data_IF_657101301275
#
_entry.id   IF_657101301275
#
_cell.length_a   1.000
_cell.length_b   1.000
_cell.length_c   1.000
_cell.angle_alpha   90.00
_cell.angle_beta   90.00
_cell.angle_gamma   90.00
#
_symmetry.space_group_name_H-M   'P 1'
#
loop_
_entity.id
_entity.type
_entity.pdbx_description
1 polymer ?
#
# COMPACT_ATOMS: atom_id res chain seq x y z
N UNK A 1 -46.27 16.63 -25.99
CA UNK A 1 -46.75 15.63 -24.93
C UNK A 1 -45.57 15.63 -23.91
N UNK A 2 -45.53 17.15 -22.70
CA UNK A 2 -44.45 17.14 -21.68
C UNK A 2 -44.14 15.80 -20.84
N UNK A 3 -43.63 14.45 -21.18
CA UNK A 3 -43.44 13.65 -20.39
C UNK A 3 -43.25 14.14 -19.13
N UNK A 4 -43.70 14.58 -17.72
CA UNK A 4 -43.02 14.48 -16.52
C UNK A 4 -42.57 13.38 -16.31
N UNK A 5 -41.40 13.29 -16.34
CA UNK A 5 -40.40 12.65 -15.72
C UNK A 5 -41.03 12.39 -14.04
N UNK A 6 -41.25 11.38 -13.60
CA UNK A 6 -41.49 11.05 -11.67
C UNK A 6 -40.27 11.69 -11.22
N UNK A 7 -40.43 12.58 -9.90
CA UNK A 7 -39.25 12.60 -9.11
C UNK A 7 -38.59 11.81 -9.01
N UNK A 8 -37.07 11.20 -8.75
CA UNK A 8 -36.52 10.02 -8.45
C UNK A 8 -36.92 9.71 -7.02
N UNK A 9 -37.25 8.07 -7.09
CA UNK A 9 -37.59 7.99 -5.17
C UNK A 9 -36.37 8.45 -4.36
N UNK A 10 -36.83 8.82 -3.43
CA UNK A 10 -35.55 8.78 -2.29
C UNK A 10 -35.36 7.79 -1.73
N UNK A 11 -33.99 7.23 -2.26
CA UNK A 11 -33.21 6.25 -2.16
C UNK A 11 -33.00 6.32 -0.42
N UNK A 12 -32.73 5.21 0.40
CA UNK A 12 -32.08 5.31 1.45
C UNK A 12 -30.72 4.40 1.29
N UNK A 13 -29.97 4.75 2.37
CA UNK A 13 -28.63 4.38 2.54
C UNK A 13 -28.36 2.78 2.16
N UNK A 14 -29.25 2.02 3.17
CA UNK A 14 -29.38 0.51 3.32
C UNK A 14 -30.09 0.04 1.78
N UNK A 15 -30.93 0.84 0.91
CA UNK A 15 -31.21 0.55 -0.28
C UNK A 15 -30.28 0.40 -1.23
N UNK A 16 -29.11 1.78 -1.26
CA UNK A 16 -28.57 2.14 -2.19
C UNK A 16 -27.11 0.61 -1.70
N UNK A 17 -26.66 0.22 -0.72
CA UNK A 17 -25.57 -1.09 -0.25
C UNK A 17 -25.98 -2.10 -0.79
N UNK A 18 -27.50 -1.99 -0.74
CA UNK A 18 -28.55 -3.20 -1.15
C UNK A 18 -28.44 -4.06 -2.37
N UNK A 19 -28.48 -2.77 -3.29
CA UNK A 19 -28.34 -2.39 -4.95
C UNK A 19 -27.10 -2.88 -5.40
N UNK A 20 -26.04 -1.92 -4.36
CA UNK A 20 -25.06 -2.30 -4.46
C UNK A 20 -24.49 -3.45 -4.64
N UNK A 21 -24.48 -4.50 -3.18
CA UNK A 21 -24.36 -5.63 -2.71
C UNK A 21 -25.41 -6.86 -4.03
N UNK A 22 -26.57 -6.29 -4.04
CA UNK A 22 -26.94 -7.73 -4.98
C UNK A 22 -26.17 -7.48 -6.52
N UNK A 23 -26.11 -6.03 -6.61
CA UNK A 23 -25.21 -6.26 -8.26
C UNK A 23 -23.58 -5.65 -8.37
N UNK A 24 -22.75 -6.25 -7.01
CA UNK A 24 -21.68 -6.27 -7.25
C UNK A 24 -20.37 -6.38 -8.14
N UNK A 25 -20.77 -8.17 -8.69
CA UNK A 25 -20.46 -8.53 -9.69
C UNK A 25 -20.14 -8.12 -11.19
N UNK A 26 -21.55 -7.53 -11.45
CA UNK A 26 -22.02 -6.75 -12.66
C UNK A 26 -21.12 -5.43 -12.78
N UNK A 27 -21.26 -5.05 -11.63
CA UNK A 27 -21.25 -3.45 -11.21
C UNK A 27 -19.62 -3.23 -11.79
N UNK A 28 -18.81 -4.06 -10.90
CA UNK A 28 -17.46 -4.53 -10.75
C UNK A 28 -17.10 -4.35 -12.33
N UNK A 29 -16.96 -5.75 -12.97
CA UNK A 29 -17.12 -5.83 -14.57
C UNK A 29 -17.86 -4.99 -15.17
N UNK A 30 -18.55 -4.44 -15.55
CA UNK A 30 -19.14 -3.03 -15.83
C UNK A 30 -17.84 -1.43 -15.72
N UNK A 31 -17.94 -1.09 -14.50
CA UNK A 31 -16.63 -0.71 -14.48
C UNK A 31 -15.09 -0.60 -14.59
N UNK A 32 -14.69 -1.94 -14.57
CA UNK A 32 -13.63 -2.27 -15.55
C UNK A 32 -13.67 -2.05 -17.21
N UNK A 33 -14.78 -2.37 -17.43
CA UNK A 33 -14.85 -2.11 -18.85
C UNK A 33 -14.62 -0.73 -19.42
N UNK A 34 -15.30 0.11 -18.77
CA UNK A 34 -15.42 1.38 -19.06
C UNK A 34 -13.86 2.25 -18.46
N UNK A 35 -13.13 1.81 -17.70
CA UNK A 35 -11.90 2.24 -17.19
C UNK A 35 -10.89 1.21 -18.36
N UNK A 36 -11.12 0.63 -18.82
CA UNK A 36 -9.84 0.11 -19.81
C UNK A 36 -10.52 0.65 -21.17
N UNK A 37 -11.66 1.38 -21.03
CA UNK A 37 -12.38 2.07 -22.52
C UNK A 37 -11.27 3.70 -22.27
N UNK A 38 -10.97 3.81 -20.87
CA UNK A 38 -10.35 5.82 -20.83
C UNK A 38 -9.63 5.00 -21.54
N UNK A 39 -8.91 5.79 -22.69
CA UNK A 39 -7.48 6.08 -23.17
C UNK A 39 -6.69 6.87 -22.61
N UNK A 40 -7.45 7.73 -22.07
CA UNK A 40 -6.85 8.71 -21.12
C UNK A 40 -5.37 8.20 -19.92
N UNK A 41 -5.77 7.20 -19.18
CA UNK A 41 -5.15 7.10 -18.08
C UNK A 41 -4.16 6.08 -18.33
N UNK A 42 -2.73 6.66 -17.56
CA UNK A 42 -1.34 6.02 -17.43
C UNK A 42 -2.02 4.13 -16.54
N UNK A 43 -1.01 3.20 -17.14
CA UNK A 43 -0.50 2.32 -16.40
C UNK A 43 -0.79 2.04 -15.19
N UNK A 44 -0.41 3.38 -14.73
CA UNK A 44 -0.41 3.28 -12.82
C UNK A 44 -1.73 3.78 -12.54
N UNK A 45 -2.43 4.87 -13.13
CA UNK A 45 -3.32 5.51 -12.73
C UNK A 45 -4.85 4.77 -12.90
N UNK A 46 -4.76 3.89 -13.95
CA UNK A 46 -6.01 2.59 -13.97
C UNK A 46 -5.66 1.82 -13.16
N UNK A 47 -4.42 1.48 -12.23
CA UNK A 47 -4.47 0.41 -11.24
C UNK A 47 -5.18 1.09 -9.85
N UNK A 48 -5.01 2.81 -9.53
CA UNK A 48 -5.18 3.23 -8.67
C UNK A 48 -6.88 3.58 -8.55
N UNK A 49 -7.43 4.06 -9.32
CA UNK A 49 -8.70 3.91 -9.71
C UNK A 49 -9.36 2.05 -9.32
N UNK A 50 -8.97 0.80 -9.98
CA UNK A 50 -9.19 0.01 -9.89
C UNK A 50 -9.37 -0.28 -8.41
N UNK A 51 -8.30 -0.35 -7.64
CA UNK A 51 -8.04 -0.21 -6.07
C UNK A 51 -8.86 0.38 -5.35
N UNK A 52 -9.55 2.17 -5.81
CA UNK A 52 -10.40 2.61 -5.36
C UNK A 52 -11.83 2.17 -5.64
N UNK A 53 -12.16 1.59 -6.75
CA UNK A 53 -13.60 0.85 -6.90
C UNK A 53 -13.55 -0.60 -5.88
N UNK A 54 -12.44 -1.40 -5.53
CA UNK A 54 -12.41 -2.44 -5.26
C UNK A 54 -12.35 -2.34 -3.63
N UNK A 55 -11.89 -1.06 -2.94
CA UNK A 55 -12.63 -0.73 -1.80
C UNK A 55 -13.29 -0.44 -1.64
N UNK A 56 -13.91 0.23 -2.16
CA UNK A 56 -15.53 1.13 -2.06
C UNK A 56 -16.39 0.16 -1.86
N UNK A 57 -16.16 -0.93 -2.96
CA UNK A 57 -17.32 -2.00 -2.84
C UNK A 57 -16.88 -2.83 -1.29
N UNK A 58 -15.93 -2.97 -1.02
CA UNK A 58 -15.55 -3.74 0.20
C UNK A 58 -15.70 -2.78 1.27
N UNK A 59 -16.23 -1.84 1.70
CA UNK A 59 -16.78 -0.81 2.52
C UNK A 59 -18.33 -1.10 2.70
N UNK A 60 -19.09 -0.76 1.20
CA UNK A 60 -20.26 -1.36 1.08
C UNK A 60 -20.62 -2.71 1.72
N UNK A 61 -20.37 -3.64 1.38
CA UNK A 61 -20.69 -5.07 2.44
C UNK A 61 -20.30 -4.88 4.30
N UNK A 62 -18.94 -4.79 4.42
CA UNK A 62 -19.23 -3.92 5.84
C UNK A 62 -19.94 -3.66 6.16
N UNK A 63 -21.73 -3.78 6.65
CA UNK A 63 -22.49 -3.71 7.39
C UNK A 63 -22.51 -3.10 9.33
N UNK A 64 -22.56 -1.90 9.59
CA UNK A 64 -22.96 -1.91 10.76
C UNK A 64 -24.64 -2.55 10.90
N UNK A 65 -24.88 -3.09 12.01
CA UNK A 65 -26.21 -3.49 12.29
C UNK A 65 -26.93 -1.79 13.47
N UNK A 66 -26.86 -0.63 12.45
CA UNK A 66 -27.22 0.22 13.27
C UNK A 66 -27.76 1.57 11.67
N UNK A 67 -29.16 1.67 11.78
CA UNK A 67 -29.77 2.72 11.52
C UNK A 67 -29.45 4.26 11.42
N UNK A 68 -28.12 4.96 11.73
CA UNK A 68 -27.97 6.15 12.09
C UNK A 68 -27.06 6.63 11.51
N UNK A 69 -27.61 8.23 10.90
CA UNK A 69 -26.69 8.69 9.69
C UNK A 69 -25.60 9.60 10.10
N UNK A 70 -25.23 9.51 11.33
CA UNK A 70 -23.76 9.68 11.99
C UNK A 70 -22.98 8.58 11.36
N UNK A 71 -22.85 7.13 10.98
CA UNK A 71 -22.48 5.98 10.74
C UNK A 71 -21.86 6.36 9.29
N UNK A 72 -22.72 6.57 8.49
CA UNK A 72 -22.74 6.90 7.07
C UNK A 72 -21.37 7.75 6.83
N UNK A 73 -21.69 9.15 7.76
CA UNK A 73 -20.36 9.86 7.59
C UNK A 73 -18.76 9.57 8.39
N UNK A 74 -19.14 8.47 8.80
CA UNK A 74 -17.62 8.13 9.23
C UNK A 74 -16.96 7.02 8.41
N UNK A 75 -17.83 6.01 8.22
CA UNK A 75 -17.61 5.44 6.51
C UNK A 75 -17.10 6.30 5.66
N UNK A 76 -17.44 7.19 5.30
CA UNK A 76 -17.00 7.51 4.00
C UNK A 76 -15.88 8.17 4.36
N UNK A 77 -16.01 9.29 5.78
CA UNK A 77 -14.56 9.61 6.16
C UNK A 77 -13.75 8.89 6.24
N UNK A 78 -13.44 7.39 6.88
CA UNK A 78 -12.97 6.30 6.77
C UNK A 78 -11.99 5.77 5.40
N UNK A 79 -13.21 5.93 4.56
CA UNK A 79 -12.62 5.34 3.61
C UNK A 79 -11.58 6.55 2.44
N UNK A 80 -12.13 8.07 3.15
CA UNK A 80 -11.27 8.93 2.17
C UNK A 80 -9.80 8.58 2.86
N UNK A 81 -9.91 8.63 4.50
CA UNK A 81 -8.40 8.38 5.17
C UNK A 81 -7.28 7.33 4.59
N UNK A 82 -8.04 6.19 4.27
CA UNK A 82 -7.54 5.46 3.75
C UNK A 82 -6.67 5.20 2.30
N UNK A 83 -7.21 6.28 1.57
CA UNK A 83 -6.75 6.41 0.51
C UNK A 83 -6.32 8.14 0.18
N UNK A 84 -6.16 8.71 1.58
CA UNK A 84 -6.16 10.32 1.26
C UNK A 84 -4.74 10.45 0.10
N UNK A 85 -3.47 9.64 0.21
CA UNK A 85 -2.32 10.06 0.12
C UNK A 85 -2.60 9.43 -1.64
N UNK A 86 -3.30 8.95 -2.76
CA UNK A 86 -3.51 8.71 -3.88
C UNK A 86 -4.95 9.32 -4.27
N UNK A 87 -6.01 10.11 -3.34
CA UNK A 87 -7.21 10.71 -3.56
C UNK A 87 -6.47 12.13 -4.31
N UNK A 88 -7.46 12.66 -5.08
CA UNK A 88 -7.33 13.97 -5.56
C UNK A 88 -9.07 14.04 -6.26
N UNK A 89 -9.23 15.43 -6.84
CA UNK A 89 -10.52 15.71 -7.31
C UNK A 89 -10.45 14.86 -8.84
N UNK A 90 -9.21 14.97 -9.66
CA UNK A 90 -9.62 14.14 -10.59
C UNK A 90 -10.24 13.04 -10.21
N UNK A 91 -9.02 12.24 -10.01
CA UNK A 91 -9.40 10.40 -9.61
C UNK A 91 -10.96 10.68 -8.97
N UNK A 92 -11.43 11.59 -7.98
CA UNK A 92 -12.73 11.34 -7.59
C UNK A 92 -13.61 11.83 -8.79
N UNK A 93 -13.51 12.46 -9.67
CA UNK A 93 -14.19 12.66 -10.81
C UNK A 93 -14.40 11.60 -12.10
N UNK A 94 -13.15 10.82 -12.00
CA UNK A 94 -13.06 9.77 -12.94
C UNK A 94 -13.89 8.42 -12.20
N UNK A 95 -13.70 8.35 -10.92
CA UNK A 95 -14.38 7.01 -10.09
C UNK A 95 -16.07 7.45 -10.35
N UNK A 96 -16.48 9.15 -10.46
CA UNK A 96 -17.58 8.92 -10.24
C UNK A 96 -18.09 8.71 -11.62
N UNK A 97 -17.57 9.03 -12.89
CA UNK A 97 -17.99 8.93 -14.90
C UNK A 97 -18.08 7.43 -14.81
N UNK A 98 -16.65 6.54 -14.03
CA UNK A 98 -17.28 5.15 -14.26
C UNK A 98 -18.28 4.49 -13.80
N UNK A 99 -18.49 5.03 -12.31
CA UNK A 99 -19.44 4.43 -11.51
C UNK A 99 -20.92 4.80 -12.27
N UNK A 100 -21.43 6.06 -12.83
CA UNK A 100 -22.35 6.11 -13.74
C UNK A 100 -22.84 5.48 -14.42
N UNK A 101 -21.49 5.71 -15.53
CA UNK A 101 -21.50 4.54 -16.65
C UNK A 101 -21.87 3.27 -16.57
N UNK A 102 -21.29 2.41 -15.34
CA UNK A 102 -21.34 1.20 -15.00
C UNK A 102 -22.70 0.94 -14.83
N UNK A 103 -23.33 1.82 -13.53
CA UNK A 103 -24.53 1.64 -13.25
C UNK A 103 -25.71 1.66 -14.56
N UNK A 104 -25.81 2.74 -15.63
CA UNK A 104 -26.63 3.21 -16.48
C UNK A 104 -26.27 1.99 -17.52
N UNK A 105 -25.41 0.86 -17.53
CA UNK A 105 -25.00 -0.26 -18.51
C UNK A 105 -25.25 -1.56 -17.47
N UNK A 106 -26.04 -1.57 -15.98
CA UNK A 106 -26.95 -2.49 -15.79
C UNK A 106 -28.08 -3.34 -16.68
N UNK A 107 -27.96 -4.35 -17.21
CA UNK A 107 -28.83 -5.12 -17.67
C UNK A 107 -29.80 -5.63 -15.96
N UNK A 108 -30.79 -4.85 -15.62
CA UNK A 108 -31.62 -4.41 -14.42
C UNK A 108 -32.94 -5.55 -15.20
N UNK A 109 -33.62 -6.29 -14.19
CA UNK A 109 -35.19 -6.75 -14.80
C UNK A 109 -35.82 -5.56 -14.06
N UNK A 110 -36.37 -4.54 -15.26
CA UNK A 110 -37.75 -3.37 -15.47
C UNK A 110 -37.17 -2.62 -13.24
N UNK A 111 -36.71 -1.79 -13.88
CA UNK A 111 -37.19 -0.09 -13.72
C UNK A 111 -36.04 0.77 -13.52
N UNK A 112 -36.11 1.85 -15.31
CA UNK A 112 -35.10 3.47 -15.04
C UNK A 112 -35.05 3.88 -14.13
N UNK A 113 -36.32 4.25 -13.23
CA UNK A 113 -37.18 5.20 -11.91
C UNK A 113 -35.62 4.54 -10.94
N UNK A 114 -35.30 3.14 -10.95
CA UNK A 114 -34.31 2.62 -9.66
C UNK A 114 -32.94 3.06 -10.23
N UNK A 115 -32.36 2.77 -11.37
CA UNK A 115 -31.44 3.38 -11.72
C UNK A 115 -31.03 4.46 -11.66
N UNK A 116 -32.09 5.41 -11.99
CA UNK A 116 -32.01 6.65 -12.27
C UNK A 116 -31.59 7.00 -10.13
N UNK A 117 -32.46 6.48 -9.71
CA UNK A 117 -32.39 7.22 -7.89
C UNK A 117 -30.98 6.82 -7.45
N UNK A 118 -30.66 5.62 -7.76
CA UNK A 118 -29.04 5.02 -7.59
C UNK A 118 -28.19 6.25 -8.06
N UNK A 119 -28.30 6.74 -9.17
CA UNK A 119 -26.52 7.65 -9.97
C UNK A 119 -27.24 8.91 -9.11
N UNK A 120 -28.92 9.57 -8.87
CA UNK A 120 -28.86 10.69 -8.21
C UNK A 120 -27.86 10.50 -6.59
N UNK A 121 -28.66 9.60 -6.30
CA UNK A 121 -27.70 8.92 -4.48
C UNK A 121 -26.55 8.81 -4.46
N UNK A 122 -25.87 8.25 -5.63
CA UNK A 122 -24.44 8.40 -5.87
C UNK A 122 -23.42 9.69 -5.80
N UNK A 123 -24.39 10.60 -6.54
CA UNK A 123 -23.85 12.30 -7.02
C UNK A 123 -23.91 12.93 -5.35
N UNK A 124 -24.59 12.79 -4.60
CA UNK A 124 -24.86 12.89 -3.33
C UNK A 124 -24.04 12.41 -2.40
N UNK A 125 -22.95 11.00 -2.42
CA UNK A 125 -22.17 10.68 -1.81
C UNK A 125 -20.93 11.29 -2.49
N UNK A 126 -20.85 11.53 -3.71
CA UNK A 126 -19.80 11.55 -4.74
C UNK A 126 -19.65 13.10 -3.63
N UNK A 127 -20.62 13.93 -4.06
CA UNK A 127 -20.87 15.85 -3.66
C UNK A 127 -19.64 15.71 -2.05
N UNK A 128 -20.47 14.76 -1.10
CA UNK A 128 -20.10 14.46 0.16
C UNK A 128 -18.40 14.04 -0.10
N UNK A 129 -18.03 12.87 -0.44
CA UNK A 129 -15.99 12.65 -0.67
C UNK A 129 -15.64 13.92 -1.26
N UNK A 130 -16.04 14.48 -2.06
CA UNK A 130 -15.25 15.60 -2.68
C UNK A 130 -15.38 16.97 -1.52
N UNK A 131 -16.61 17.08 -0.78
CA UNK A 131 -16.41 18.01 0.21
C UNK A 131 -15.18 17.32 1.48
N UNK A 132 -15.78 16.11 1.54
CA UNK A 132 -14.66 15.56 2.94
C UNK A 132 -13.41 15.61 2.38
N UNK A 133 -12.91 15.57 1.29
CA UNK A 133 -11.41 15.60 0.72
C UNK A 133 -10.90 17.19 0.88
N UNK A 134 -12.30 18.09 0.41
CA UNK A 134 -11.58 19.85 0.33
C UNK A 134 -11.25 19.78 1.58
N UNK A 135 -12.57 19.55 2.90
CA UNK A 135 -12.53 20.18 4.26
C UNK A 135 -10.91 18.98 4.76
N UNK A 136 -10.92 17.82 4.81
CA UNK A 136 -9.40 17.45 5.12
C UNK A 136 -7.92 18.32 4.56
N UNK A 137 -8.34 18.17 3.25
CA UNK A 137 -7.12 19.43 2.88
C UNK A 137 -7.45 20.65 3.50
N UNK A 138 -8.28 21.38 3.70
CA UNK A 138 -8.53 22.65 4.37
C UNK A 138 -8.39 22.83 6.08
N UNK A 139 -8.54 21.93 6.51
CA UNK A 139 -8.60 21.67 8.49
C UNK A 139 -7.52 21.47 8.71
N UNK A 140 -6.56 20.84 7.85
CA UNK A 140 -5.13 20.32 8.09
C UNK A 140 -4.27 22.05 7.62
N UNK A 141 -4.99 23.05 7.54
CA UNK A 141 -4.68 24.08 7.24
C UNK A 141 -4.63 24.90 9.04
N UNK A 142 -5.15 24.50 9.89
CA UNK A 142 -5.66 25.48 11.03
C UNK A 142 -5.40 24.60 12.16
N UNK A 143 -4.81 23.31 12.41
CA UNK A 143 -4.38 22.59 13.53
C UNK A 143 -3.22 23.18 14.42
N UNK A 144 -3.66 23.93 15.44
CA UNK A 144 -2.92 24.40 15.94
C UNK A 144 -1.92 23.08 16.85
N UNK A 145 -0.99 22.59 16.64
CA UNK A 145 -0.45 21.08 17.06
C UNK A 145 0.44 20.07 16.20
N UNK A 146 -0.23 20.08 14.99
CA UNK A 146 0.53 18.99 13.68
C UNK A 146 2.19 20.13 13.61
N UNK A 147 2.90 19.39 12.66
CA UNK A 147 4.17 20.15 11.90
C UNK A 147 3.62 21.37 11.12
N UNK A 148 2.41 21.44 10.41
CA UNK A 148 1.66 22.36 9.89
C UNK A 148 1.34 23.94 10.38
N UNK A 149 1.18 24.27 11.58
CA UNK A 149 0.65 25.52 11.76
C UNK A 149 1.15 26.47 11.33
N UNK A 150 1.22 26.70 9.52
CA UNK A 150 0.81 28.05 9.28
C UNK A 150 0.96 28.25 7.82
N UNK A 151 0.08 29.03 7.30
CA UNK A 151 -0.29 29.08 6.11
C UNK A 151 0.73 29.84 4.93
N UNK A 152 2.30 29.92 5.51
CA UNK A 152 3.32 29.88 4.44
C UNK A 152 3.83 29.12 3.67
N UNK A 153 3.78 28.86 2.84
CA UNK A 153 4.36 27.81 2.11
C UNK A 153 6.03 28.00 2.21
N UNK A 154 6.69 28.99 2.27
CA UNK A 154 8.27 28.87 3.04
C UNK A 154 8.59 28.53 4.20
N UNK A 155 7.41 28.52 5.06
CA UNK A 155 7.39 28.24 6.40
C UNK A 155 7.65 26.61 6.26
N UNK A 156 6.59 26.36 5.50
CA UNK A 156 6.67 24.72 5.31
C UNK A 156 7.49 24.32 4.68
N UNK A 157 8.41 24.65 3.54
CA UNK A 157 9.47 24.09 3.08
C UNK A 157 10.84 23.76 4.13
N UNK A 158 10.82 25.01 5.00
CA UNK A 158 12.14 25.33 5.85
C UNK A 158 12.08 24.33 6.99
N UNK A 159 10.43 24.09 7.31
CA UNK A 159 10.71 23.22 8.51
C UNK A 159 10.90 21.87 7.84
N UNK A 160 10.44 21.06 6.63
CA UNK A 160 10.30 19.98 6.01
C UNK A 160 12.40 19.82 5.60
N UNK A 161 12.52 21.08 5.10
CA UNK A 161 14.54 21.00 4.76
C UNK A 161 14.96 20.82 6.29
N UNK A 162 14.12 21.28 7.43
CA UNK A 162 14.79 20.88 8.77
C UNK A 162 14.86 19.59 9.46
N UNK A 163 13.96 19.05 9.44
CA UNK A 163 13.63 17.76 9.26
C UNK A 163 14.70 16.66 8.75
N UNK A 164 14.39 17.26 7.32
CA UNK A 164 15.20 16.35 5.95
C UNK A 164 16.79 16.47 6.81
N UNK A 165 16.89 17.46 6.78
CA UNK A 165 18.64 17.89 7.38
C UNK A 165 18.84 17.11 8.50
N UNK A 166 17.75 17.23 9.54
CA UNK A 166 18.48 16.64 11.04
C UNK A 166 18.20 14.58 10.74
N UNK A 167 17.41 14.27 9.64
CA UNK A 167 17.58 13.04 10.12
C UNK A 167 18.75 12.42 8.41
N UNK A 168 19.29 13.70 7.58
CA UNK A 168 20.51 12.78 7.11
C UNK A 168 21.84 12.81 7.85
N UNK A 169 21.56 13.62 9.13
CA UNK A 169 23.05 13.42 9.66
C UNK A 169 23.24 12.65 10.84
N UNK A 170 22.03 11.97 11.00
CA UNK A 170 21.44 10.54 11.55
C UNK A 170 22.29 9.46 10.66
N UNK A 171 21.73 9.63 9.62
CA UNK A 171 21.96 8.72 8.46
C UNK A 171 23.31 8.32 8.24
N UNK A 172 24.14 9.72 8.00
CA UNK A 172 24.99 9.65 7.57
C UNK A 172 26.32 9.25 8.32
N UNK A 173 25.94 9.95 9.52
CA UNK A 173 26.40 9.01 11.31
C UNK A 173 26.27 7.46 11.13
N UNK A 174 25.57 6.78 10.41
CA UNK A 174 25.25 5.58 10.32
C UNK A 174 26.00 4.50 9.13
N UNK A 175 26.31 3.41 10.00
CA UNK A 175 27.25 2.58 8.91
C UNK A 175 27.06 1.07 8.74
N UNK A 176 25.88 0.53 9.17
CA UNK A 176 25.13 -0.79 8.80
C UNK A 176 24.07 -1.07 9.64
N UNK A 177 23.03 -1.82 8.99
CA UNK A 177 21.83 -2.40 9.68
C UNK A 177 21.60 -1.92 11.42
N UNK A 178 22.74 -2.42 11.85
CA UNK A 178 22.62 -1.99 13.35
C UNK A 178 22.23 -0.94 13.93
N UNK A 179 22.53 -0.57 12.95
CA UNK A 179 22.74 1.60 13.26
C UNK A 179 21.14 1.62 13.06
N UNK A 180 20.15 0.84 12.24
CA UNK A 180 18.68 0.80 11.92
C UNK A 180 17.79 1.25 13.13
N UNK A 181 17.79 0.65 14.26
CA UNK A 181 17.16 1.11 15.20
C UNK A 181 17.54 2.53 15.93
N UNK A 182 18.65 3.09 15.59
CA UNK A 182 19.29 4.21 16.63
C UNK A 182 18.07 5.17 15.21
N UNK A 183 18.28 5.13 13.65
CA UNK A 183 17.75 6.22 12.83
C UNK A 183 16.56 5.93 12.96
N UNK A 184 15.31 4.91 13.83
CA UNK A 184 14.53 4.95 13.60
C UNK A 184 13.95 5.77 14.70
N UNK A 185 14.82 5.87 15.95
CA UNK A 185 14.59 6.41 17.45
C UNK A 185 15.01 7.78 17.00
N UNK A 186 15.66 8.51 16.36
CA UNK A 186 15.79 9.96 15.64
C UNK A 186 14.40 9.98 15.06
N UNK A 187 13.83 9.10 14.22
CA UNK A 187 12.96 9.45 13.45
C UNK A 187 11.66 10.02 14.57
N UNK A 188 11.10 8.99 15.52
CA UNK A 188 10.33 9.43 17.29
C UNK A 188 10.50 10.26 17.33
N UNK A 189 12.05 11.13 17.94
CA UNK A 189 12.22 12.10 18.44
C UNK A 189 11.81 13.65 16.79
N UNK A 190 12.51 12.97 16.08
CA UNK A 190 12.11 14.23 15.01
C UNK A 190 11.12 14.54 14.35
N UNK A 191 10.07 13.25 14.44
CA UNK A 191 8.69 13.68 13.41
C UNK A 191 7.79 13.83 14.94
N UNK A 192 8.51 13.93 16.48
CA UNK A 192 7.41 13.82 17.36
C UNK A 192 6.40 12.11 17.65
N UNK A 193 6.77 11.25 17.35
CA UNK A 193 5.83 9.83 17.40
C UNK A 193 6.76 9.13 18.58
N UNK A 194 5.38 8.53 19.70
CA UNK A 194 6.08 8.01 20.77
C UNK A 194 6.67 6.38 19.97
N UNK A 195 6.14 5.63 19.23
CA UNK A 195 6.69 4.82 18.39
C UNK A 195 6.57 4.93 16.81
N UNK A 196 8.22 4.66 16.75
CA UNK A 196 8.01 3.75 15.28
C UNK A 196 8.83 2.57 15.34
N UNK A 197 7.80 1.74 14.41
CA UNK A 197 8.56 0.50 13.95
C UNK A 197 9.01 0.28 12.82
N UNK A 198 9.71 -0.85 12.29
CA UNK A 198 10.60 -1.49 11.00
C UNK A 198 9.92 -3.06 11.00
N UNK A 199 8.94 -2.78 9.51
CA UNK A 199 8.56 -4.43 9.22
C UNK A 199 9.19 -4.19 7.84
N UNK A 200 9.79 -6.05 7.86
CA UNK A 200 10.96 -6.35 6.39
C UNK A 200 9.46 -6.89 5.45
N UNK A 201 9.62 -6.60 4.51
CA UNK A 201 8.89 -6.82 3.32
C UNK A 201 9.80 -8.20 2.58
N UNK A 202 9.40 -9.65 2.01
CA UNK A 202 9.72 -10.95 1.20
C UNK A 202 9.08 -10.45 -0.05
N UNK A 203 9.47 -9.86 -0.95
CA UNK A 203 8.61 -10.09 -2.10
C UNK A 203 7.85 -11.13 -3.12
N UNK A 204 8.43 -12.61 -2.65
CA UNK A 204 8.43 -13.73 -3.50
C UNK A 204 7.54 -14.56 -2.49
N UNK A 205 7.75 -14.52 -0.69
CA UNK A 205 6.65 -15.20 -0.19
C UNK A 205 5.46 -14.18 -0.10
N UNK A 206 5.51 -13.07 -0.44
CA UNK A 206 4.60 -11.96 0.05
C UNK A 206 4.33 -11.89 2.16
N UNK A 207 5.28 -11.85 2.55
CA UNK A 207 5.35 -12.09 3.89
C UNK A 207 6.02 -10.70 4.60
N UNK A 208 5.57 -10.39 6.07
CA UNK A 208 5.87 -9.28 6.48
C UNK A 208 6.49 -10.09 7.57
N UNK A 209 7.44 -9.17 8.29
CA UNK A 209 7.63 -9.42 9.81
C UNK A 209 8.21 -8.51 10.53
N UNK A 210 7.80 -8.23 11.85
CA UNK A 210 8.17 -7.06 12.73
C UNK A 210 10.10 -7.06 13.12
N UNK A 211 10.80 -6.48 12.45
CA UNK A 211 12.22 -6.41 13.06
C UNK A 211 12.93 -5.53 13.81
N UNK A 212 12.57 -4.36 14.23
CA UNK A 212 12.93 -3.29 15.21
C UNK A 212 11.72 -2.23 15.39
N UNK A 213 11.92 -2.04 16.74
CA UNK A 213 10.77 -1.01 17.12
C UNK A 213 10.87 -1.10 19.20
N UNK A 214 10.15 -0.19 19.63
CA UNK A 214 9.87 -0.01 21.14
C UNK A 214 9.33 -1.38 21.28
N UNK A 215 9.16 -1.85 21.95
CA UNK A 215 8.27 -3.29 22.76
C UNK A 215 9.34 -4.56 21.55
N UNK A 216 10.38 -4.82 21.47
CA UNK A 216 10.99 -5.12 20.56
C UNK A 216 10.72 -6.95 20.71
N UNK A 217 9.85 -7.93 21.96
CA UNK A 217 9.70 -8.80 21.48
C UNK A 217 7.88 -8.82 21.15
N UNK A 218 7.02 -7.85 21.69
CA UNK A 218 5.50 -7.81 20.50
C UNK A 218 5.77 -7.04 18.96
N UNK A 219 6.66 -6.36 18.38
CA UNK A 219 7.36 -5.95 17.14
C UNK A 219 7.45 -7.46 16.86
N UNK A 220 8.49 -8.57 16.92
CA UNK A 220 9.14 -9.63 16.39
C UNK A 220 8.02 -10.63 16.41
N UNK A 221 6.92 -10.36 17.36
CA UNK A 221 5.60 -11.27 17.24
C UNK A 221 4.74 -11.45 16.25
N UNK A 222 4.86 -10.10 15.52
CA UNK A 222 3.76 -9.44 15.04
C UNK A 222 4.52 -9.95 13.33
N UNK A 223 3.89 -10.85 12.84
CA UNK A 223 4.12 -11.28 11.19
C UNK A 223 3.18 -11.59 10.44
N UNK A 224 2.95 -11.66 9.07
CA UNK A 224 1.84 -12.47 8.30
C UNK A 224 2.02 -12.19 7.13
N UNK A 225 1.40 -12.40 5.83
CA UNK A 225 1.15 -12.13 4.75
C UNK A 225 0.34 -10.83 4.38
N UNK A 226 1.02 -10.10 3.54
CA UNK A 226 0.24 -9.04 2.82
C UNK A 226 -1.45 -8.92 2.45
N UNK A 227 -1.95 -10.18 2.24
CA UNK A 227 -3.27 -10.15 1.35
C UNK A 227 -3.97 -10.50 2.53
N UNK A 228 -4.24 -10.32 4.32
CA UNK A 228 -4.96 -10.31 5.47
C UNK A 228 -4.73 -8.83 6.18
N UNK A 229 -3.36 -7.87 5.28
CA UNK A 229 -4.11 -6.75 5.66
C UNK A 229 -4.04 -5.42 4.11
N UNK A 230 -5.42 -4.82 4.07
CA UNK A 230 -6.28 -4.19 2.91
C UNK A 230 -4.77 -2.36 2.87
N UNK A 231 -4.49 -1.88 3.66
CA UNK A 231 -3.79 -1.05 4.12
C UNK A 231 -2.58 -1.06 3.43
N UNK A 232 -2.08 -2.26 3.40
CA UNK A 232 -0.47 -3.32 2.89
C UNK A 232 -0.51 -3.15 1.91
N UNK A 233 -1.73 -3.87 1.16
CA UNK A 233 -1.66 -4.04 -0.30
C UNK A 233 -2.11 -2.71 -1.02
N UNK A 234 -2.69 -1.87 -0.21
CA UNK A 234 -2.77 0.09 -0.97
C UNK A 234 -1.05 0.35 -0.71
N UNK A 235 -0.61 0.32 -0.29
CA UNK A 235 0.81 0.66 0.44
C UNK A 235 1.73 0.04 -0.69
N UNK A 236 1.57 -1.57 -0.85
CA UNK A 236 2.71 -2.15 -2.14
C UNK A 236 2.33 -1.59 -3.35
N UNK A 237 1.01 -1.20 -3.36
CA UNK A 237 0.14 -0.99 -4.80
C UNK A 237 0.71 0.26 -5.24
N UNK A 238 0.49 1.01 -4.38
CA UNK A 238 0.74 3.17 -4.75
C UNK A 238 2.03 3.91 -4.29
N UNK A 239 3.01 2.51 -3.52
CA UNK A 239 4.37 3.16 -2.51
C UNK A 239 4.25 4.61 -1.87
N UNK A 240 2.90 4.77 -1.64
CA UNK A 240 2.29 5.66 -0.78
C UNK A 240 1.80 5.80 0.60
N UNK A 241 2.62 6.64 1.61
CA UNK A 241 2.21 6.36 2.90
C UNK A 241 0.35 6.05 3.38
N UNK A 242 0.25 5.29 3.98
CA UNK A 242 -0.89 4.81 4.16
C UNK A 242 -1.11 5.63 5.88
N UNK A 243 -2.73 6.23 5.93
CA UNK A 243 -3.11 6.89 7.03
C UNK A 243 -4.23 6.14 7.62
N UNK A 244 -4.40 5.63 8.63
CA UNK A 244 -5.53 4.97 9.35
C UNK A 244 -5.98 5.41 10.86
N UNK A 245 -6.91 6.11 10.97
CA UNK A 245 -7.82 6.52 12.40
C UNK A 245 -8.87 5.69 12.88
N UNK A 246 -8.77 5.14 13.65
CA UNK A 246 -9.91 4.48 14.53
C UNK A 246 -10.79 3.46 13.50
N UNK A 247 -9.72 2.49 12.15
CA UNK A 247 -10.91 1.50 11.55
C UNK A 247 -10.30 0.11 11.76
N UNK A 248 -11.14 -0.23 12.62
CA UNK A 248 -11.06 -2.01 12.80
C UNK A 248 -11.58 -2.65 11.25
N UNK A 249 -11.47 -1.64 10.31
CA UNK A 249 -11.68 -2.18 8.74
C UNK A 249 -10.30 -2.66 8.04
N UNK A 250 -9.20 -1.91 8.02
CA UNK A 250 -8.10 -1.56 7.58
C UNK A 250 -7.39 -2.39 9.06
N UNK A 251 -7.21 -2.49 10.12
CA UNK A 251 -6.31 -3.08 10.67
C UNK A 251 -7.08 -4.03 11.96
N UNK A 252 -6.83 -5.65 11.91
CA UNK A 252 -7.19 -6.45 12.90
C UNK A 252 -7.40 -5.67 13.97
N UNK A 253 -8.28 -6.61 15.42
CA UNK A 253 -8.34 -6.17 16.44
C UNK A 253 -7.45 -6.79 17.41
N UNK A 254 -6.87 -7.60 16.90
CA UNK A 254 -5.72 -8.44 17.55
C UNK A 254 -4.62 -7.18 17.74
N UNK A 255 -4.41 -6.46 16.47
CA UNK A 255 -2.99 -5.68 16.26
C UNK A 255 -3.46 -4.37 17.15
N UNK A 256 -4.90 -3.83 16.52
CA UNK A 256 -5.29 -2.29 18.06
C UNK A 256 -5.10 -2.68 19.15
N UNK A 257 -5.56 -3.97 19.22
CA UNK A 257 -5.34 -4.32 21.27
C UNK A 257 -3.62 -4.41 21.02
N UNK A 258 -2.76 -5.46 20.77
CA UNK A 258 -1.60 -5.61 20.71
C UNK A 258 -0.43 -4.10 21.27
N UNK A 259 -0.90 -3.25 20.42
CA UNK A 259 0.25 -2.52 19.95
C UNK A 259 -0.80 -1.08 20.39
N UNK A 260 -1.99 -0.98 21.22
CA UNK A 260 -2.83 0.30 21.49
C UNK A 260 -3.34 1.09 20.39
N UNK A 261 -3.48 0.96 19.41
CA UNK A 261 -3.81 2.01 18.29
C UNK A 261 -5.05 2.71 18.07
N UNK A 262 -4.83 3.83 17.78
CA UNK A 262 -6.22 5.21 17.63
C UNK A 262 -5.81 5.34 16.44
N UNK A 263 -4.40 5.77 15.98
CA UNK A 263 -4.04 6.60 14.50
C UNK A 263 -2.67 5.66 14.07
N UNK A 264 -2.49 5.52 12.77
CA UNK A 264 -1.67 5.12 12.42
C UNK A 264 -1.14 5.47 11.17
N UNK A 265 0.07 6.02 11.15
CA UNK A 265 0.27 6.24 10.04
C UNK A 265 1.37 4.98 9.03
N UNK A 266 1.46 4.69 7.99
CA UNK A 266 2.41 3.29 7.53
C UNK A 266 3.41 4.21 6.21
N UNK A 267 4.61 4.39 6.31
CA UNK A 267 5.26 4.32 5.70
C UNK A 267 5.39 3.27 4.58
N UNK A 268 5.85 3.55 3.55
CA UNK A 268 7.12 2.72 2.34
C UNK A 268 8.46 3.37 2.46
N UNK A 269 9.02 1.93 2.57
CA UNK A 269 10.66 2.25 2.98
C UNK A 269 10.71 1.72 1.20
N UNK A 270 11.62 2.55 0.12
CA UNK A 270 11.51 1.70 -1.11
C UNK A 270 12.80 2.41 -1.62
N UNK A 271 13.31 1.96 -2.48
CA UNK A 271 14.78 1.73 -3.24
C UNK A 271 14.04 1.16 -4.84
N UNK A 272 14.68 2.29 -5.47
CA UNK A 272 14.64 1.94 -7.13
C UNK A 272 13.37 1.16 -7.83
N UNK A 273 11.77 1.77 -7.15
CA UNK A 273 10.94 1.31 -7.32
C UNK A 273 10.53 -0.09 -6.48
N UNK A 274 11.54 -0.37 -5.78
CA UNK A 274 10.91 -1.95 -4.82
C UNK A 274 10.90 -1.70 -3.42
N UNK A 275 9.67 -2.32 -2.59
CA UNK A 275 9.41 -1.76 -1.28
C UNK A 275 10.10 -3.03 -0.56
N UNK A 276 11.10 -2.48 0.25
CA UNK A 276 11.58 -3.54 0.95
C UNK A 276 11.14 -3.81 2.41
N UNK A 277 10.31 -2.77 2.97
CA UNK A 277 9.53 -2.81 4.18
C UNK A 277 8.66 -1.99 4.28
N UNK A 278 8.33 -1.31 5.64
CA UNK A 278 7.63 0.00 5.98
C UNK A 278 8.10 0.30 7.45
N UNK A 279 8.31 1.61 7.56
CA UNK A 279 7.54 1.44 8.64
C UNK A 279 6.44 2.27 9.01
N UNK A 280 6.00 1.75 10.33
CA UNK A 280 4.99 2.46 11.29
C UNK A 280 5.20 3.70 12.04
N UNK A 281 4.75 4.80 12.27
CA UNK A 281 4.27 5.89 13.25
C UNK A 281 2.74 5.78 14.18
N UNK A 282 3.03 5.99 15.49
CA UNK A 282 1.59 5.80 16.28
C UNK A 282 2.24 6.64 17.72
N UNK A 283 0.82 6.89 17.97
CA UNK A 283 0.92 7.64 19.59
C UNK A 283 0.76 7.02 20.58
N UNK A 284 0.36 5.52 20.76
CA UNK A 284 -0.07 4.92 21.55
C UNK A 284 -1.37 5.02 22.56
N UNK A 285 -2.30 5.01 22.23
CA UNK A 285 -3.88 5.27 22.63
C UNK A 285 -4.09 6.56 22.45
N UNK A 286 -2.80 7.21 22.14
CA UNK A 286 -3.73 9.09 21.31
C UNK A 286 -3.76 9.16 19.77
N UNK A 287 -5.52 9.49 19.53
CA UNK A 287 -5.57 9.94 18.19
C UNK A 287 -4.62 10.84 17.82
N UNK A 288 -4.17 10.98 16.33
CA UNK A 288 -3.48 12.23 15.47
C UNK A 288 -4.41 12.45 14.34
N UNK A 289 -4.05 13.23 13.58
CA UNK A 289 -4.69 13.75 12.54
C UNK A 289 -2.91 13.97 11.25
N UNK A 290 -3.25 14.20 10.31
CA UNK A 290 -2.16 14.62 9.17
C UNK A 290 -2.54 14.88 8.28
N UNK A 291 -1.42 15.57 7.61
CA UNK A 291 -1.42 16.54 6.09
C UNK A 291 -1.57 15.86 5.26
N UNK A 292 -1.30 16.04 3.84
CA UNK A 292 -0.88 15.65 2.79
C UNK A 292 0.77 15.26 2.50
N UNK A 293 1.00 17.03 2.86
CA UNK A 293 2.26 17.79 2.74
C UNK A 293 3.20 16.95 4.22
N UNK A 294 2.76 16.23 4.95
CA UNK A 294 3.09 15.46 6.12
C UNK A 294 3.33 14.35 5.74
N UNK A 295 2.62 13.56 4.98
CA UNK A 295 2.66 12.47 4.37
C UNK A 295 3.68 12.16 2.97
N UNK A 296 3.56 13.78 2.43
CA UNK A 296 4.65 13.38 1.41
C UNK A 296 6.32 14.11 2.03
N UNK A 297 6.29 14.24 3.45
CA UNK A 297 7.84 14.32 4.26
C UNK A 297 8.30 12.88 4.68
N UNK A 298 7.04 12.61 4.82
CA UNK A 298 7.58 10.91 5.25
C UNK A 298 7.62 10.18 4.38
N UNK A 299 7.27 10.22 3.00
CA UNK A 299 7.34 9.10 1.96
C UNK A 299 9.02 9.48 1.40
N UNK A 300 9.27 10.87 1.63
CA UNK A 300 10.88 10.78 1.51
C UNK A 300 11.73 10.50 2.61
N UNK A 301 11.45 10.70 3.77
CA UNK A 301 12.29 9.95 4.70
C UNK A 301 12.51 8.14 4.73
N UNK A 302 10.64 7.57 4.07
CA UNK A 302 10.82 6.20 3.80
C UNK A 302 12.12 5.96 2.59
N UNK A 303 12.25 6.83 1.45
CA UNK A 303 13.10 6.52 0.69
C UNK A 303 14.50 6.59 0.76
N UNK A 304 14.73 7.87 1.87
CA UNK A 304 16.03 8.06 2.31
C UNK A 304 16.54 6.77 3.16
N UNK A 305 15.45 6.38 3.96
CA UNK A 305 15.64 4.70 4.99
C UNK A 305 16.17 4.00 3.65
N UNK A 306 15.64 3.77 2.44
CA UNK A 306 15.54 2.76 1.96
C UNK A 306 17.07 2.62 0.88
N UNK A 307 16.84 4.00 1.23
CA UNK A 307 18.56 3.81 0.40
C UNK A 307 19.81 3.63 1.35
N UNK A 308 19.50 3.84 2.68
CA UNK A 308 20.22 3.25 3.60
C UNK A 308 20.52 2.30 3.90
N UNK A 309 19.36 1.22 3.84
CA UNK A 309 19.26 0.10 4.07
C UNK A 309 20.09 -0.44 2.61
N UNK A 310 19.79 -0.38 1.42
CA UNK A 310 20.30 -0.65 0.14
C UNK A 310 21.80 -0.40 0.44
N UNK A 311 22.41 0.68 0.67
CA UNK A 311 23.82 0.75 1.04
C UNK A 311 24.38 0.24 1.80
N UNK A 312 23.39 -0.49 3.14
CA UNK A 312 24.35 -1.70 3.89
C UNK A 312 24.31 -2.63 3.27
N UNK A 313 22.72 -3.73 2.72
CA UNK A 313 22.87 -4.58 1.66
C UNK A 313 24.09 -4.81 0.89
N UNK A 314 24.33 -3.45 -0.36
CA UNK A 314 25.25 -3.77 -1.21
C UNK A 314 26.86 -3.43 -0.72
N UNK A 315 26.82 -3.35 0.73
CA UNK A 315 28.16 -3.24 1.75
C UNK A 315 28.32 -4.62 1.86
N UNK A 316 27.32 -5.60 2.29
CA UNK A 316 27.34 -6.87 2.85
C UNK A 316 27.81 -7.81 1.10
N UNK A 317 27.09 -7.31 0.17
CA UNK A 317 26.65 -8.05 -1.32
C UNK A 317 28.44 -7.81 -1.74
N UNK A 318 29.26 -6.24 -1.61
CA UNK A 318 30.98 -6.15 -1.89
C UNK A 318 31.61 -7.47 -0.57
N UNK A 319 30.67 -8.18 0.19
CA UNK A 319 31.69 -8.91 1.12
C UNK A 319 31.29 -10.37 1.12
N UNK A 320 30.26 -10.81 -0.55
CA UNK A 320 30.16 -11.87 -0.97
C UNK A 320 30.52 -11.72 -2.46
N UNK A 321 31.59 -11.66 -2.78
CA UNK A 321 31.97 -11.55 -4.33
C UNK A 321 31.79 -12.49 -5.14
N UNK A 322 30.54 -13.25 -5.19
CA UNK A 322 30.35 -14.70 -6.00
C UNK A 322 29.64 -14.12 -7.46
N UNK A 323 30.24 -13.53 -8.29
CA UNK A 323 30.11 -13.40 -9.32
C UNK A 323 29.36 -14.92 -9.83
N UNK A 324 28.36 -14.98 -10.96
CA UNK A 324 27.91 -16.17 -11.39
C UNK A 324 28.23 -15.80 -12.59
N UNK A 325 28.90 -16.73 -13.63
CA UNK A 325 28.56 -16.72 -15.24
C UNK A 325 27.53 -16.40 -15.34
N UNK A 326 26.83 -16.11 -16.69
CA UNK A 326 26.01 -16.07 -17.46
C UNK A 326 25.39 -17.24 -17.42
N UNK A 327 26.01 -18.79 -17.56
CA UNK A 327 25.99 -19.94 -18.13
C UNK A 327 25.55 -20.33 -16.03
N UNK A 328 26.45 -19.76 -15.53
CA UNK A 328 25.53 -20.39 -14.03
C UNK A 328 24.32 -19.59 -13.63
N UNK A 329 24.04 -18.69 -13.82
CA UNK A 329 22.74 -17.77 -13.66
C UNK A 329 21.47 -18.26 -14.52
N UNK A 330 21.97 -18.63 -15.97
CA UNK A 330 20.98 -19.47 -16.49
C UNK A 330 20.78 -21.01 -15.98
N UNK A 331 21.74 -21.59 -15.30
CA UNK A 331 21.17 -23.29 -14.59
C UNK A 331 20.72 -22.26 -13.20
N UNK A 332 20.56 -21.30 -12.82
CA UNK A 332 20.03 -21.45 -11.45
C UNK A 332 18.89 -20.92 -11.73
N UNK A 333 18.71 -20.11 -12.58
CA UNK A 333 17.10 -19.95 -13.17
C UNK A 333 16.00 -21.07 -13.40
N UNK A 334 16.76 -21.84 -13.93
CA UNK A 334 15.83 -23.19 -14.69
C UNK A 334 15.94 -24.33 -13.35
N UNK A 335 16.48 -24.57 -12.69
CA UNK A 335 16.86 -24.87 -11.30
C UNK A 335 15.56 -24.71 -10.50
N UNK A 336 15.92 -23.13 -10.11
CA UNK A 336 14.24 -22.33 -9.34
C UNK A 336 13.22 -22.94 -10.15
N UNK A 337 13.07 -23.02 -11.10
CA UNK A 337 11.79 -23.05 -11.82
C UNK A 337 11.49 -24.57 -12.07
N UNK A 338 12.16 -25.53 -11.37
CA UNK A 338 12.08 -27.29 -10.91
C UNK A 338 12.35 -27.81 -12.22
N UNK A 339 13.43 -27.35 -13.29
CA UNK A 339 13.49 -28.42 -14.34
C UNK A 339 14.77 -29.40 -13.75
N UNK A 340 14.28 -30.42 -14.53
CA UNK A 340 15.51 -31.48 -14.42
C UNK A 340 16.64 -31.28 -15.59
N UNK A 341 17.95 -32.44 -15.00
CA UNK A 341 19.42 -31.94 -15.88
C UNK A 341 18.55 -32.48 -17.92
N UNK A 342 17.76 -33.11 -17.75
CA UNK A 342 17.74 -33.48 -18.93
C UNK A 342 17.19 -32.16 -19.71
N UNK A 343 16.09 -31.42 -19.41
CA UNK A 343 15.45 -30.75 -19.76
C UNK A 343 15.49 -29.13 -19.99
N UNK A 344 17.04 -29.04 -18.57
CA UNK A 344 18.09 -27.95 -18.95
C UNK A 344 18.84 -28.05 -19.81
N UNK A 345 19.43 -29.22 -19.73
CA UNK A 345 19.94 -29.47 -21.21
C UNK A 345 19.76 -29.16 -22.41
N UNK A 346 18.64 -29.75 -23.05
CA UNK A 346 17.86 -29.65 -23.98
C UNK A 346 17.51 -27.77 -23.99
N UNK A 347 17.39 -27.18 -23.16
CA UNK A 347 16.74 -25.79 -23.51
C UNK A 347 18.17 -25.07 -23.40
N UNK A 348 19.14 -25.12 -22.80
CA UNK A 348 20.63 -24.54 -23.13
C UNK A 348 21.46 -25.18 -23.93
N UNK A 349 21.22 -25.99 -24.76
CA UNK A 349 22.07 -26.87 -25.96
C UNK A 349 23.57 -27.33 -24.77
N UNK A 350 22.96 -28.37 -24.07
CA UNK A 350 23.91 -28.62 -23.13
C UNK A 350 24.22 -30.41 -22.85
N UNK A 351 24.67 -31.51 -22.54
CA UNK A 351 24.86 -32.31 -22.23
C UNK A 351 24.14 -32.37 -20.77
N UNK A 352 22.98 -33.47 -20.41
CA UNK A 352 22.65 -33.56 -18.98
C UNK A 352 24.03 -33.75 -17.97
N UNK A 353 25.12 -34.40 -18.72
CA UNK A 353 26.65 -34.38 -17.93
C UNK A 353 26.91 -32.76 -17.52
N UNK A 354 27.22 -32.28 -18.34
CA UNK A 354 27.53 -30.82 -17.85
C UNK A 354 26.43 -30.00 -17.32
N UNK A 355 25.04 -29.94 -16.92
CA UNK A 355 24.11 -29.19 -16.20
C UNK A 355 24.35 -29.72 -14.76
N UNK A 356 24.97 -31.21 -14.38
CA UNK A 356 25.64 -31.84 -13.34
C UNK A 356 26.36 -30.91 -12.83
N UNK A 357 27.53 -30.98 -13.45
CA UNK A 357 28.65 -30.13 -13.60
C UNK A 357 28.38 -28.65 -13.06
N UNK A 358 27.55 -28.11 -13.62
CA UNK A 358 27.12 -26.50 -13.35
C UNK A 358 26.49 -26.43 -12.23
N UNK A 359 25.62 -27.40 -11.76
CA UNK A 359 24.91 -27.41 -10.41
C UNK A 359 25.70 -27.62 -9.03
N UNK A 360 27.26 -28.62 -9.60
CA UNK A 360 28.09 -29.15 -9.14
C UNK A 360 29.07 -27.71 -8.29
N UNK A 361 29.29 -26.74 -9.46
CA UNK A 361 29.77 -25.65 -9.29
C UNK A 361 29.41 -24.56 -8.44
N UNK A 362 27.83 -24.65 -8.98
CA UNK A 362 27.27 -23.63 -8.39
C UNK A 362 26.89 -24.02 -6.51
N UNK A 363 26.77 -25.84 -6.39
CA UNK A 363 26.83 -25.88 -4.87
C UNK A 363 27.84 -25.72 -3.89
N UNK A 364 29.19 -25.48 -4.83
CA UNK A 364 30.57 -25.04 -4.12
C UNK A 364 30.32 -23.74 -3.83
N UNK A 365 30.04 -23.11 -5.01
CA UNK A 365 30.16 -21.11 -4.79
C UNK A 365 29.37 -20.44 -3.81
N UNK A 366 28.19 -21.76 -4.00
CA UNK A 366 27.11 -20.72 -2.90
C UNK A 366 27.47 -21.43 -1.95
N UNK A 367 28.21 -22.63 -1.79
CA UNK A 367 28.39 -23.44 -0.36
C UNK A 367 27.17 -24.15 0.14
N UNK A 368 26.41 -24.27 -1.13
CA UNK A 368 25.23 -25.29 -0.41
C UNK A 368 25.16 -26.73 -1.04
N UNK A 369 24.54 -27.45 0.53
CA UNK A 369 24.64 -29.10 0.36
C UNK A 369 23.93 -30.18 -0.69
N UNK A 370 23.11 -29.17 -0.82
CA UNK A 370 22.41 -29.88 -2.47
C UNK A 370 21.55 -28.83 -3.22
N UNK A 371 20.82 -29.32 -4.47
CA UNK A 371 20.09 -28.43 -5.17
C UNK A 371 19.32 -27.77 -4.79
N UNK A 372 18.33 -27.69 -3.30
CA UNK A 372 17.33 -27.41 -3.39
C UNK A 372 17.93 -26.10 -2.48
N UNK A 373 19.54 -26.02 -1.75
CA UNK A 373 20.23 -24.90 -0.64
C UNK A 373 20.79 -24.09 -1.67
N UNK A 374 20.55 -24.48 -3.12
CA UNK A 374 21.17 -23.66 -4.10
C UNK A 374 20.50 -22.46 -4.42
N UNK A 375 19.49 -23.21 -4.67
CA UNK A 375 17.70 -22.02 -4.96
C UNK A 375 18.10 -21.54 -3.88
N UNK A 376 17.69 -21.93 -2.80
CA UNK A 376 17.42 -21.02 -1.51
C UNK A 376 18.39 -20.08 -0.95
N UNK A 377 19.60 -20.74 -1.55
CA UNK A 377 20.65 -19.22 -0.90
C UNK A 377 21.07 -18.51 -2.53
N UNK A 378 20.65 -18.72 -3.86
CA UNK A 378 20.08 -17.78 -4.94
C UNK A 378 19.38 -17.27 -4.57
N UNK A 379 17.97 -17.20 -4.03
CA UNK A 379 17.38 -16.43 -3.57
C UNK A 379 17.59 -15.29 -2.31
N UNK A 380 18.13 -16.16 -1.15
CA UNK A 380 18.93 -14.99 -0.05
C UNK A 380 19.79 -14.08 -0.65
N UNK A 381 21.05 -14.37 -1.49
CA UNK A 381 21.88 -13.78 -2.03
C UNK A 381 21.00 -12.65 -3.26
N UNK A 382 20.30 -12.46 -3.84
CA UNK A 382 19.90 -11.75 -4.44
C UNK A 382 20.26 -12.13 -5.96
N UNK A 383 20.18 -13.09 -6.06
CA UNK A 383 21.03 -14.01 -7.36
C UNK A 383 19.55 -14.57 -8.48
N UNK A 384 18.41 -15.01 -7.66
CA UNK A 384 17.37 -15.29 -8.30
C UNK A 384 16.33 -14.09 -7.50
N UNK A 385 15.08 -14.09 -8.99
CA UNK A 385 14.43 -12.75 -8.99
C UNK A 385 12.98 -13.33 -8.54
#
# INVERSE_FOLDING_TARGET
MNQHVPPAKELSVEDFFLFLNTNANQLKRNMHMYLKLHSSLSGTELKIIELLIESFFQYTTLQPNSSIKSEEQKQINAWIQDHISILNFERIHQFHIIFEKAVATLKVNHKNDLIISVIVFFQSISSKLSQSYKNWNENNLKTEGSLSSNTNPEKYLMNKYKVINQLDKVIIQSSGMKDLAYILKACEEILNFKRCVFYAYIHWTKEFKGIIGSELSKVQSFKGTVQSYPSLKTLLLTRKPVFIKNDASSIPEETIKLFDLSSLIIVPITYEQDVVGWLTFDQMGVEFDYSAEELQLLEEIGQRIGLFINNCEEKNLIRTNIQLTERESNILTLLAEGYDNKKMGEYLHLSEHTVRDYISNLMTKLNAKNRTQVVSKGFRLGLLQ
#
